data_IF_188052925376
#
_entry.id   IF_188052925376
#
_cell.length_a   1.000
_cell.length_b   1.000
_cell.length_c   1.000
_cell.angle_alpha   90.00
_cell.angle_beta   90.00
_cell.angle_gamma   90.00
#
_symmetry.space_group_name_H-M   'P 1'
#
loop_
_entity.id
_entity.type
_entity.pdbx_description
1 polymer ?
#
# COMPACT_ATOMS: atom_id res chain seq x y z
N UNK A 1 1.92 -15.11 -2.18
CA UNK A 1 2.05 -13.89 -1.16
C UNK A 1 2.08 -12.64 -2.10
N UNK A 2 0.94 -12.12 -2.41
CA UNK A 2 1.76 -10.80 -3.53
C UNK A 2 2.55 -10.00 -3.23
N UNK A 3 3.69 -10.54 -3.61
CA UNK A 3 4.90 -9.35 -3.73
C UNK A 3 4.88 -7.72 -3.84
N UNK A 4 3.86 -7.43 -3.56
CA UNK A 4 3.75 -6.01 -4.22
C UNK A 4 4.28 -4.80 -3.24
N UNK A 5 5.76 -4.13 -3.74
CA UNK A 5 5.92 -3.84 -2.72
C UNK A 5 5.40 -2.40 -2.53
N UNK A 6 4.19 -1.41 -3.13
CA UNK A 6 3.58 -0.66 -2.39
C UNK A 6 2.33 -1.21 -1.05
N UNK A 7 2.38 -2.54 -0.96
CA UNK A 7 1.72 -3.29 0.27
C UNK A 7 2.82 -3.37 1.01
N UNK A 8 4.13 -3.70 0.85
CA UNK A 8 4.87 -3.54 1.98
C UNK A 8 5.34 -2.32 2.38
N UNK A 9 5.47 -1.16 1.82
CA UNK A 9 5.56 0.25 1.99
C UNK A 9 4.19 0.54 2.98
N UNK A 10 3.24 -0.02 2.90
CA UNK A 10 1.67 0.85 3.58
C UNK A 10 1.67 -0.02 4.28
N UNK A 11 2.08 -1.25 4.74
CA UNK A 11 1.98 -1.66 5.94
C UNK A 11 3.57 -1.11 7.22
N UNK A 12 4.61 -0.97 6.62
CA UNK A 12 5.52 -0.16 7.15
C UNK A 12 5.20 0.97 7.47
N UNK A 13 4.64 1.96 6.54
CA UNK A 13 4.47 3.17 6.91
C UNK A 13 3.40 3.21 7.90
N UNK A 14 2.11 2.27 7.97
CA UNK A 14 0.85 2.14 9.16
C UNK A 14 1.84 1.64 10.61
N UNK A 15 2.76 0.86 10.66
CA UNK A 15 3.36 0.82 11.72
C UNK A 15 4.04 2.20 12.10
N UNK A 16 4.63 2.87 11.71
CA UNK A 16 5.57 4.24 12.02
C UNK A 16 4.53 5.11 12.25
N UNK A 17 2.99 5.42 11.37
CA UNK A 17 2.36 6.06 11.89
C UNK A 17 1.80 6.01 13.30
N UNK A 18 1.47 4.43 13.69
CA UNK A 18 1.26 3.77 14.59
C UNK A 18 2.27 4.06 16.13
N UNK A 19 3.34 4.23 15.91
CA UNK A 19 4.36 4.65 16.56
C UNK A 19 4.73 5.58 16.92
N UNK A 20 4.43 6.70 16.10
CA UNK A 20 4.00 7.97 16.15
C UNK A 20 3.18 8.63 17.15
N UNK A 21 1.83 7.64 16.94
CA UNK A 21 0.95 7.91 17.62
C UNK A 21 1.32 7.73 19.41
N UNK A 22 1.92 6.38 19.78
CA UNK A 22 2.45 6.20 20.57
C UNK A 22 3.42 6.63 21.40
N UNK A 23 3.96 7.80 21.16
CA UNK A 23 5.61 7.95 21.54
C UNK A 23 6.65 7.45 21.90
N UNK A 24 6.27 6.15 20.64
CA UNK A 24 7.46 5.50 20.34
C UNK A 24 8.61 5.74 19.19
N UNK A 25 7.96 6.54 18.37
CA UNK A 25 9.08 6.78 17.11
C UNK A 25 10.51 7.40 17.39
N UNK A 26 11.68 6.62 16.97
CA UNK A 26 12.63 6.84 17.11
C UNK A 26 13.65 7.56 15.89
N UNK A 27 14.55 8.45 15.84
CA UNK A 27 14.65 9.06 14.47
C UNK A 27 15.05 7.83 13.46
N UNK A 28 15.71 6.24 13.97
CA UNK A 28 15.97 5.97 13.02
C UNK A 28 14.24 4.71 12.24
N UNK A 29 13.60 5.06 12.80
CA UNK A 29 12.23 4.83 12.07
C UNK A 29 11.88 5.80 11.03
N UNK A 30 12.61 7.43 11.66
CA UNK A 30 11.99 8.14 10.95
C UNK A 30 12.94 8.41 9.00
N UNK A 31 14.10 8.04 9.42
CA UNK A 31 15.46 7.55 8.44
C UNK A 31 14.95 6.85 7.43
N UNK A 32 14.80 5.54 7.85
CA UNK A 32 13.77 4.15 7.49
C UNK A 32 13.11 4.17 6.70
N UNK A 33 11.89 4.85 7.24
CA UNK A 33 10.43 5.29 6.68
C UNK A 33 10.75 6.81 4.62
N UNK A 34 12.05 7.31 5.16
CA UNK A 34 12.43 8.12 4.04
C UNK A 34 13.01 7.40 2.85
N UNK A 35 13.88 6.49 3.41
CA UNK A 35 14.57 5.18 2.69
C UNK A 35 13.11 4.41 2.03
N UNK A 36 12.56 3.97 2.64
CA UNK A 36 11.52 2.76 2.45
C UNK A 36 10.26 3.22 1.14
N UNK A 37 10.16 4.29 1.35
CA UNK A 37 9.47 5.45 0.30
C UNK A 37 10.19 5.71 -1.17
N UNK A 38 11.68 5.59 -0.68
CA UNK A 38 12.40 6.00 -2.23
C UNK A 38 12.92 4.49 -2.71
N UNK A 39 12.91 3.45 -1.86
CA UNK A 39 12.71 1.73 -2.56
C UNK A 39 11.65 1.38 -3.17
N UNK A 40 10.63 1.53 -2.55
CA UNK A 40 9.37 1.13 -2.69
C UNK A 40 8.20 1.59 -3.45
N UNK A 41 8.12 3.07 -3.82
CA UNK A 41 7.35 3.66 -4.22
C UNK A 41 8.11 4.85 -4.99
N UNK A 42 9.28 4.72 -6.10
CA UNK A 42 10.44 5.56 -6.58
C UNK A 42 9.32 6.91 -7.26
N UNK A 43 8.36 6.06 -7.88
CA UNK A 43 7.61 7.30 -8.97
C UNK A 43 6.75 7.96 -7.80
N UNK A 44 6.02 8.11 -7.02
CA UNK A 44 4.60 8.04 -6.34
C UNK A 44 4.96 9.58 -5.52
N UNK A 45 4.68 10.30 -6.23
CA UNK A 45 5.06 12.07 -5.64
C UNK A 45 3.92 12.18 -4.49
N UNK A 46 2.89 11.95 -4.24
CA UNK A 46 2.07 12.24 -3.57
C UNK A 46 2.39 11.03 -2.38
N UNK A 47 3.24 10.35 -1.96
CA UNK A 47 3.93 9.29 -1.36
C UNK A 47 5.01 10.16 -0.86
N UNK A 48 5.39 10.40 -1.47
CA UNK A 48 6.66 11.06 -0.97
C UNK A 48 6.85 12.75 -0.58
N UNK A 49 5.80 13.68 -0.84
CA UNK A 49 5.18 14.74 -0.52
C UNK A 49 3.97 14.43 0.81
N UNK A 50 3.49 13.59 1.45
CA UNK A 50 3.11 13.19 2.76
C UNK A 50 4.00 12.84 3.73
N UNK A 51 4.83 12.23 3.27
CA UNK A 51 6.18 11.21 3.84
C UNK A 51 6.63 12.70 4.48
N UNK A 52 7.49 13.66 3.55
CA UNK A 52 8.17 14.95 3.92
C UNK A 52 7.16 15.46 4.83
N UNK A 53 6.11 15.94 4.83
CA UNK A 53 4.86 16.06 5.76
C UNK A 53 4.45 15.94 7.46
N UNK A 54 4.99 14.56 6.96
CA UNK A 54 4.96 13.59 8.10
C UNK A 54 6.28 13.99 8.77
N UNK A 55 7.41 13.92 8.32
CA UNK A 55 8.90 14.19 9.18
C UNK A 55 8.82 15.40 9.48
N UNK A 56 8.49 16.47 8.75
CA UNK A 56 8.74 17.74 9.31
C UNK A 56 7.73 18.33 10.24
N UNK A 57 6.83 17.58 10.46
CA UNK A 57 5.22 17.58 11.64
C UNK A 57 5.73 16.78 13.06
N UNK A 58 6.16 15.92 12.58
CA UNK A 58 6.03 14.84 13.21
C UNK A 58 6.81 14.80 15.12
N UNK A 59 7.91 15.65 15.10
CA UNK A 59 8.21 15.64 16.23
C UNK A 59 7.42 16.73 17.12
N UNK A 60 6.79 17.68 16.40
CA UNK A 60 6.29 18.79 17.39
C UNK A 60 4.70 18.25 17.56
N UNK A 61 4.13 17.18 16.78
CA UNK A 61 2.88 17.23 16.79
C UNK A 61 2.99 15.59 16.61
N UNK A 62 3.58 14.65 17.25
CA UNK A 62 3.96 13.02 17.11
C UNK A 62 1.88 12.31 16.88
N UNK A 63 0.85 12.48 17.79
CA UNK A 63 -0.02 12.15 17.36
C UNK A 63 -0.95 12.89 16.23
N UNK A 64 -1.25 13.83 16.00
CA UNK A 64 -1.46 14.58 14.84
C UNK A 64 -0.73 14.14 13.68
N UNK A 65 0.68 14.06 13.63
CA UNK A 65 1.27 13.55 12.51
C UNK A 65 1.00 12.45 12.32
N UNK A 66 0.79 11.53 12.96
CA UNK A 66 0.77 9.84 13.39
C UNK A 66 -0.33 9.71 12.27
N UNK A 67 -1.07 10.34 12.86
CA UNK A 67 -3.05 10.15 12.66
C UNK A 67 -3.13 10.87 10.83
N UNK A 68 -2.29 11.70 10.67
CA UNK A 68 -2.36 12.28 9.08
C UNK A 68 -1.90 11.09 7.86
N UNK A 69 -0.70 10.31 8.91
CA UNK A 69 -0.12 9.55 7.69
C UNK A 69 -0.78 8.89 7.81
N UNK A 70 -1.50 7.95 8.54
CA UNK A 70 -2.66 7.07 8.85
C UNK A 70 -3.57 7.39 7.86
N UNK A 71 -4.15 8.30 7.88
CA UNK A 71 -5.61 8.39 6.88
C UNK A 71 -4.94 8.77 5.55
N UNK A 72 -3.46 9.56 5.34
CA UNK A 72 -3.33 9.55 4.16
C UNK A 72 -2.91 7.69 3.63
N UNK A 73 -2.31 7.34 3.80
CA UNK A 73 -1.95 5.48 3.82
C UNK A 73 -3.31 4.84 3.76
N UNK A 74 -4.38 5.18 4.21
CA UNK A 74 -5.87 4.32 4.27
C UNK A 74 -6.39 4.70 2.72
N UNK A 75 -6.45 5.77 2.39
CA UNK A 75 -6.75 6.36 0.91
C UNK A 75 -5.74 6.04 -0.07
N UNK A 76 -4.46 6.25 -0.02
CA UNK A 76 -3.49 5.91 -0.74
C UNK A 76 -3.44 4.15 -0.89
N UNK A 77 -3.48 3.44 -0.20
CA UNK A 77 -4.05 1.50 -0.68
C UNK A 77 -5.43 1.52 -0.72
N UNK A 78 -6.42 2.33 -0.78
CA UNK A 78 -7.83 2.38 -1.62
C UNK A 78 -7.59 2.34 -2.90
N UNK A 79 -7.05 3.57 -3.59
CA UNK A 79 -7.04 3.77 -4.81
C UNK A 79 -6.03 2.48 -5.19
N UNK A 80 -4.91 2.11 -4.40
CA UNK A 80 -3.99 0.87 -4.87
C UNK A 80 -4.32 -0.34 -4.90
N UNK A 81 -5.11 -0.38 -3.90
CA UNK A 81 -5.80 -1.76 -3.87
C UNK A 81 -6.93 -2.07 -4.96
N UNK A 82 -6.44 -3.18 -5.45
CA UNK A 82 -7.56 -3.15 -7.10
C UNK A 82 -8.55 -4.18 -5.95
N UNK A 83 -9.82 -3.61 -6.51
CA UNK A 83 -10.66 -4.53 -7.05
C UNK A 83 -10.40 -5.22 -7.88
N UNK A 84 -9.41 -5.92 -7.64
CA UNK A 84 -8.89 -7.15 -8.21
C UNK A 84 -10.16 -8.22 -8.96
N UNK A 85 -11.39 -7.71 -8.48
CA UNK A 85 -12.73 -8.59 -9.23
C UNK A 85 -13.09 -8.12 -10.45
N UNK A 86 -12.39 -6.73 -10.70
CA UNK A 86 -12.84 -6.63 -12.03
C UNK A 86 -11.59 -7.05 -13.09
N UNK A 87 -10.53 -7.06 -12.77
CA UNK A 87 -9.82 -7.88 -13.72
C UNK A 87 -10.20 -9.19 -13.58
N UNK A 88 -10.13 -10.06 -12.25
CA UNK A 88 -10.12 -11.66 -12.25
C UNK A 88 -11.47 -12.05 -12.42
N UNK A 89 -12.45 -11.39 -13.14
CA UNK A 89 -14.00 -11.21 -13.84
C UNK A 89 -13.92 -11.15 -15.08
N UNK A 90 -13.01 -10.29 -15.78
CA UNK A 90 -12.73 -10.83 -17.27
C UNK A 90 -11.68 -11.77 -17.70
N UNK A 91 -10.54 -11.87 -16.77
CA UNK A 91 -10.14 -13.14 -16.99
C UNK A 91 -10.77 -14.58 -16.83
N UNK A 92 -11.50 -14.73 -15.81
CA UNK A 92 -12.71 -15.75 -15.64
C UNK A 92 -13.61 -15.63 -16.90
N UNK A 93 -14.07 -14.48 -16.87
CA UNK A 93 -15.09 -14.50 -18.80
C UNK A 93 -14.59 -14.73 -19.57
N UNK A 94 -13.03 -14.49 -20.00
CA UNK A 94 -12.39 -14.78 -21.04
C UNK A 94 -11.96 -16.35 -21.07
N UNK A 95 -12.17 -17.36 -20.40
CA UNK A 95 -11.82 -18.48 -20.46
C UNK A 95 -12.89 -19.18 -20.92
N UNK A 96 -13.17 -19.91 -21.84
CA UNK A 96 -14.30 -20.61 -22.24
C UNK A 96 -14.90 -21.50 -21.67
N UNK A 97 -15.94 -21.24 -20.89
CA UNK A 97 -16.33 -21.95 -19.53
C UNK A 97 -16.95 -23.74 -19.73
N UNK A 98 -16.89 -24.16 -21.14
CA UNK A 98 -17.22 -25.38 -21.40
C UNK A 98 -16.12 -26.28 -22.95
N UNK A 99 -14.99 -25.91 -23.41
CA UNK A 99 -14.36 -26.39 -23.72
C UNK A 99 -14.48 -28.27 -23.93
N UNK A 100 -14.61 -28.90 -22.36
CA UNK A 100 -15.23 -30.10 -22.91
C UNK A 100 -16.17 -31.04 -23.20
N UNK A 101 -17.68 -29.56 -23.67
CA UNK A 101 -18.78 -29.96 -24.06
C UNK A 101 -17.97 -30.03 -25.55
N UNK A 102 -17.18 -29.89 -26.17
CA UNK A 102 -17.06 -29.82 -27.52
C UNK A 102 -15.87 -31.06 -28.14
N UNK A 103 -15.36 -31.81 -26.83
CA UNK A 103 -14.57 -32.87 -26.98
C UNK A 103 -15.57 -34.17 -27.30
N UNK A 104 -15.10 -34.59 -28.56
CA UNK A 104 -15.48 -35.64 -29.49
C UNK A 104 -15.11 -37.22 -28.60
N UNK A 105 -14.07 -37.06 -27.60
CA UNK A 105 -13.76 -37.99 -27.22
C UNK A 105 -14.34 -38.89 -26.02
N UNK A 106 -15.43 -37.58 -25.60
CA UNK A 106 -16.58 -38.65 -24.79
C UNK A 106 -17.73 -38.67 -24.77
N UNK A 107 -18.30 -39.20 -26.22
CA UNK A 107 -19.65 -39.41 -26.60
C UNK A 107 -19.01 -41.20 -27.07
#
# INVERSE_FOLDING_TARGET
>A
MSSSPAVAFGFFATTVALKAKCGQLTDRFRADLAQKTLEFVPDDADARVAILAFLATNRDFPVAAGQALLDFICAWMEDRSPKDVERVLQEIKSQPEYEWQDRADLQ
#
